data_IF_991091337206
#
_entry.id   IF_991091337206
#
_cell.length_a   1.000
_cell.length_b   1.000
_cell.length_c   1.000
_cell.angle_alpha   90.00
_cell.angle_beta   90.00
_cell.angle_gamma   90.00
#
_symmetry.space_group_name_H-M   'P 1'
#
loop_
_entity.id
_entity.type
_entity.pdbx_description
1 polymer ?
#
# COMPACT_ATOMS: atom_id res chain seq x y z
N UNK A 1 -47.00 -27.78 25.27
CA UNK A 1 -45.37 -27.64 25.42
C UNK A 1 -44.48 -27.22 24.03
N UNK A 2 -44.58 -26.13 23.25
CA UNK A 2 -44.03 -25.67 22.27
C UNK A 2 -43.19 -24.36 22.13
N UNK A 3 -43.33 -23.66 23.39
CA UNK A 3 -43.14 -22.53 23.81
C UNK A 3 -41.95 -22.23 23.94
N UNK A 4 -41.05 -23.57 24.51
CA UNK A 4 -39.74 -23.10 24.70
C UNK A 4 -38.66 -23.53 23.70
N UNK A 5 -39.19 -23.70 22.42
CA UNK A 5 -38.05 -24.02 21.53
C UNK A 5 -38.00 -22.71 21.03
N UNK A 6 -39.45 -21.81 20.88
CA UNK A 6 -39.21 -20.51 19.97
C UNK A 6 -37.82 -19.57 20.62
N UNK A 7 -37.95 -19.29 21.86
CA UNK A 7 -37.04 -18.79 22.68
C UNK A 7 -35.24 -18.51 22.14
N UNK A 8 -35.09 -19.61 22.18
CA UNK A 8 -33.44 -19.92 21.82
C UNK A 8 -33.17 -19.76 20.50
N UNK A 9 -34.12 -19.66 19.36
CA UNK A 9 -33.68 -19.55 18.02
C UNK A 9 -33.27 -17.44 17.98
N UNK A 10 -34.45 -16.91 18.85
CA UNK A 10 -34.43 -15.44 18.61
C UNK A 10 -33.19 -14.82 19.55
N UNK A 11 -32.77 -15.50 20.26
CA UNK A 11 -31.20 -15.16 20.85
C UNK A 11 -30.43 -15.56 20.22
N UNK A 12 -30.26 -16.68 19.80
CA UNK A 12 -29.34 -16.85 18.46
C UNK A 12 -29.18 -15.91 17.13
N UNK A 13 -30.14 -15.27 16.93
CA UNK A 13 -30.09 -14.10 15.55
C UNK A 13 -29.40 -12.90 16.42
N UNK A 14 -29.87 -12.42 17.61
CA UNK A 14 -29.29 -11.24 17.97
C UNK A 14 -27.49 -11.05 18.58
N UNK A 15 -27.05 -12.61 18.81
CA UNK A 15 -25.94 -12.07 18.78
C UNK A 15 -25.15 -12.78 17.37
N UNK A 16 -25.34 -13.06 16.57
CA UNK A 16 -24.94 -12.93 14.79
C UNK A 16 -24.76 -11.68 14.55
N UNK A 17 -25.48 -10.38 14.98
CA UNK A 17 -25.49 -9.12 14.69
C UNK A 17 -24.31 -8.65 15.08
N UNK A 18 -23.42 -9.02 15.90
CA UNK A 18 -22.09 -8.11 16.47
C UNK A 18 -21.01 -8.76 16.14
N UNK A 19 -20.83 -9.59 14.77
CA UNK A 19 -20.04 -9.74 13.77
C UNK A 19 -20.20 -8.45 12.77
N UNK A 20 -20.94 -7.69 13.44
CA UNK A 20 -20.59 -6.43 11.80
C UNK A 20 -19.47 -6.16 12.81
N UNK A 21 -18.12 -6.26 11.18
CA UNK A 21 -16.69 -6.21 11.23
C UNK A 21 -16.59 -4.86 12.50
N UNK A 22 -15.73 -4.73 13.16
CA UNK A 22 -14.85 -3.14 13.60
C UNK A 22 -14.47 -2.95 12.26
N UNK A 23 -14.88 -2.01 11.46
CA UNK A 23 -14.34 -0.92 10.26
C UNK A 23 -13.94 -0.24 10.86
N UNK A 24 -12.58 -0.43 11.11
CA UNK A 24 -11.55 0.25 11.07
C UNK A 24 -11.68 1.18 9.96
N UNK A 25 -12.31 2.32 9.58
CA UNK A 25 -11.94 3.19 9.25
C UNK A 25 -10.71 4.07 9.27
N UNK A 26 -9.61 3.68 9.18
CA UNK A 26 -8.43 3.75 9.40
C UNK A 26 -7.74 4.85 7.85
N UNK A 27 -8.04 5.64 7.74
CA UNK A 27 -7.71 6.74 6.76
C UNK A 27 -5.91 6.87 7.22
N UNK A 28 -5.08 7.23 6.44
CA UNK A 28 -3.92 6.83 6.05
C UNK A 28 -4.11 8.32 5.50
N UNK A 29 -2.28 8.67 6.54
CA UNK A 29 -2.29 10.00 6.75
C UNK A 29 -0.68 10.28 6.23
N UNK A 30 -0.40 11.33 6.32
CA UNK A 30 1.34 12.10 5.70
C UNK A 30 1.39 12.34 4.38
N UNK A 31 2.70 12.78 4.30
CA UNK A 31 3.14 13.18 3.14
C UNK A 31 2.92 12.46 2.25
N UNK A 32 3.43 11.51 1.69
CA UNK A 32 3.18 10.53 0.23
C UNK A 32 1.43 10.43 0.34
N UNK A 33 0.59 10.33 1.47
CA UNK A 33 -1.00 10.08 1.11
C UNK A 33 -1.18 11.57 0.77
N UNK A 34 -0.87 12.80 0.94
CA UNK A 34 -1.27 14.41 1.24
C UNK A 34 -0.91 14.29 -0.04
N UNK A 35 0.37 14.50 -0.74
CA UNK A 35 1.13 14.53 -2.05
C UNK A 35 0.63 13.66 -2.97
N UNK A 36 -0.43 12.28 -2.81
CA UNK A 36 -0.25 11.15 -3.69
C UNK A 36 -0.56 11.53 -5.03
N UNK A 37 -1.76 12.38 -5.48
CA UNK A 37 -2.23 12.91 -6.54
C UNK A 37 -1.22 14.16 -7.46
N UNK A 38 -0.50 14.77 -6.94
CA UNK A 38 0.91 15.43 -7.56
C UNK A 38 1.64 14.77 -8.18
N UNK A 39 2.22 13.74 -7.02
CA UNK A 39 3.58 12.72 -7.25
C UNK A 39 2.82 11.69 -8.35
N UNK A 40 1.62 11.27 -8.37
CA UNK A 40 1.03 10.43 -9.30
C UNK A 40 0.82 10.76 -10.56
N UNK A 41 0.73 11.98 -10.94
CA UNK A 41 0.58 12.80 -12.41
C UNK A 41 1.85 12.84 -13.00
N UNK A 42 2.54 13.60 -12.06
CA UNK A 42 4.47 13.84 -12.23
C UNK A 42 4.81 12.24 -12.93
N UNK A 43 5.12 11.16 -12.06
CA UNK A 43 5.09 10.05 -12.52
C UNK A 43 4.98 9.49 -13.33
N UNK A 44 3.21 9.22 -13.58
CA UNK A 44 2.62 8.90 -14.69
C UNK A 44 3.15 9.63 -15.99
N UNK A 45 3.38 10.97 -15.93
CA UNK A 45 3.54 12.09 -17.22
C UNK A 45 5.31 11.29 -17.58
N UNK A 46 6.24 11.32 -16.56
CA UNK A 46 7.72 10.93 -17.14
C UNK A 46 8.03 9.16 -17.61
N UNK A 47 7.06 8.32 -17.33
CA UNK A 47 7.15 7.21 -17.22
C UNK A 47 6.26 6.61 -18.37
N UNK A 48 5.01 6.75 -18.48
CA UNK A 48 4.06 6.34 -19.99
C UNK A 48 3.14 5.60 -19.03
N UNK A 49 3.46 5.04 -17.67
CA UNK A 49 2.50 4.09 -17.04
C UNK A 49 0.52 4.46 -17.19
N UNK A 50 -0.09 3.98 -17.65
CA UNK A 50 -1.96 3.75 -17.63
C UNK A 50 -2.14 3.71 -16.41
N UNK A 51 -3.39 4.92 -16.33
CA UNK A 51 -3.92 4.82 -14.92
C UNK A 51 -4.99 3.47 -14.32
N UNK A 52 -4.68 2.79 -15.17
CA UNK A 52 -5.60 1.19 -15.47
C UNK A 52 -4.35 0.02 -14.64
N UNK A 53 -3.30 0.19 -15.21
CA UNK A 53 -1.74 -0.51 -14.71
C UNK A 53 -2.12 -0.30 -12.93
N UNK A 54 -1.89 0.89 -12.82
CA UNK A 54 -2.06 1.03 -11.42
C UNK A 54 -3.03 0.56 -10.39
N UNK A 55 -4.33 0.97 -11.26
CA UNK A 55 -5.62 0.02 -10.20
C UNK A 55 -5.41 -1.37 -10.25
N UNK A 56 -4.82 -2.08 -11.31
CA UNK A 56 -4.71 -3.34 -10.92
C UNK A 56 -3.70 -4.03 -9.98
N UNK A 57 -2.44 -3.34 -10.01
CA UNK A 57 -1.21 -3.02 -9.24
C UNK A 57 -1.99 -2.84 -7.39
N UNK A 58 -2.90 -2.11 -7.35
CA UNK A 58 -3.94 -1.84 -5.90
C UNK A 58 -4.79 -3.15 -5.75
N UNK A 59 -5.40 -3.38 -6.66
CA UNK A 59 -5.77 -5.12 -6.39
C UNK A 59 -5.35 -5.98 -6.28
N UNK A 60 -4.11 -6.10 -6.54
CA UNK A 60 -3.44 -7.04 -5.79
C UNK A 60 -2.59 -8.49 -7.07
N UNK A 61 -3.14 -7.85 -8.45
CA UNK A 61 -2.50 -8.14 -9.61
C UNK A 61 -0.96 -7.97 -9.87
N UNK A 62 -0.48 -9.06 -10.06
CA UNK A 62 1.12 -8.86 -10.27
C UNK A 62 1.15 -7.87 -11.92
N UNK A 63 2.10 -6.48 -11.64
CA UNK A 63 2.89 -6.38 -12.60
C UNK A 63 3.93 -6.07 -12.84
N UNK A 64 4.86 -6.73 -14.41
CA UNK A 64 6.18 -6.52 -14.03
C UNK A 64 6.66 -5.90 -15.58
N UNK A 65 6.12 -4.77 -15.46
CA UNK A 65 6.18 -3.88 -16.44
C UNK A 65 7.33 -3.12 -16.53
N UNK A 66 8.27 -2.69 -17.43
CA UNK A 66 9.11 -1.77 -17.32
C UNK A 66 8.91 -0.56 -16.89
N UNK A 67 8.23 -0.14 -17.30
CA UNK A 67 7.50 1.14 -17.22
C UNK A 67 6.69 1.61 -15.76
N UNK A 68 5.79 0.75 -15.09
CA UNK A 68 6.22 0.46 -13.78
C UNK A 68 6.94 0.17 -12.56
N UNK A 69 8.09 -0.43 -13.13
CA UNK A 69 9.32 -0.47 -11.80
C UNK A 69 9.81 0.91 -12.29
N UNK A 70 9.84 1.75 -13.32
CA UNK A 70 10.13 2.93 -12.91
C UNK A 70 9.34 4.11 -12.49
N UNK A 71 7.93 3.61 -12.50
CA UNK A 71 6.73 4.45 -11.77
C UNK A 71 7.43 4.71 -9.81
N UNK A 72 7.50 3.23 -10.06
CA UNK A 72 7.47 3.43 -8.18
C UNK A 72 8.60 3.54 -8.21
N UNK A 73 9.95 3.74 -9.36
CA UNK A 73 11.45 4.61 -8.72
C UNK A 73 10.83 5.60 -8.77
N UNK A 74 10.05 6.43 -9.46
CA UNK A 74 9.80 8.06 -9.87
C UNK A 74 9.01 8.36 -8.21
N UNK A 75 8.68 7.53 -7.62
CA UNK A 75 7.59 7.77 -6.30
C UNK A 75 8.23 7.54 -5.55
N UNK A 76 9.88 6.44 -5.27
CA UNK A 76 10.61 7.08 -3.93
C UNK A 76 11.56 8.02 -3.82
N UNK A 77 11.41 8.43 -5.48
CA UNK A 77 12.78 9.90 -5.74
C UNK A 77 12.04 11.24 -5.17
N UNK A 78 11.03 10.90 -5.40
CA UNK A 78 10.00 12.35 -5.19
C UNK A 78 9.45 12.69 -3.54
N UNK A 79 9.60 11.43 -2.82
CA UNK A 79 9.48 11.19 -1.76
C UNK A 79 11.37 10.89 -0.60
N UNK A 80 12.05 11.25 -1.54
CA UNK A 80 13.58 11.01 -1.29
C UNK A 80 14.23 9.76 -0.17
N UNK A 81 13.27 8.42 -0.69
CA UNK A 81 13.74 7.08 -0.27
C UNK A 81 14.70 6.69 -1.24
N UNK A 82 14.96 7.13 -2.41
CA UNK A 82 15.88 6.51 -3.60
C UNK A 82 16.15 7.62 -4.02
N UNK A 83 17.96 7.52 -4.42
CA UNK A 83 18.40 8.50 -5.53
C UNK A 83 17.80 7.97 -6.80
N UNK A 84 18.43 8.80 -7.70
CA UNK A 84 17.94 8.31 -9.36
C UNK A 84 19.25 7.14 -9.35
N UNK A 85 20.00 6.98 -9.21
CA UNK A 85 21.09 6.19 -9.43
C UNK A 85 20.73 4.23 -8.39
N UNK A 86 19.73 4.72 -7.94
CA UNK A 86 18.81 3.21 -7.42
C UNK A 86 19.48 3.13 -5.75
N UNK A 87 20.41 4.30 -4.64
CA UNK A 87 20.95 4.25 -3.49
C UNK A 87 19.29 4.35 -2.55
N UNK A 88 19.20 3.43 -1.73
CA UNK A 88 18.31 3.52 -0.72
C UNK A 88 18.46 4.22 0.33
N UNK A 89 17.51 5.29 0.50
CA UNK A 89 17.54 5.76 2.16
C UNK A 89 16.91 5.61 2.79
N UNK A 90 17.33 4.76 3.80
CA UNK A 90 16.38 4.48 5.31
C UNK A 90 15.90 5.44 5.54
N UNK A 91 16.42 6.47 6.47
CA UNK A 91 15.76 7.22 7.24
C UNK A 91 14.58 8.11 6.50
N UNK A 92 14.47 8.46 5.21
CA UNK A 92 13.42 8.84 4.47
C UNK A 92 12.64 7.98 4.10
N UNK A 93 12.76 6.60 3.90
CA UNK A 93 11.74 5.82 3.96
C UNK A 93 10.80 5.10 5.47
N UNK A 94 11.86 5.14 6.56
CA UNK A 94 11.18 5.34 7.86
C UNK A 94 10.34 6.78 7.99
N UNK A 95 10.59 7.92 7.71
CA UNK A 95 9.73 8.74 7.60
C UNK A 95 8.37 8.72 6.88
N UNK A 96 8.35 7.97 5.35
CA UNK A 96 7.27 8.20 4.63
C UNK A 96 6.59 6.87 4.83
N UNK A 97 6.95 6.44 6.34
CA UNK A 97 5.66 5.55 7.13
C UNK A 97 4.46 5.95 7.08
N UNK A 98 3.18 5.93 6.76
CA UNK A 98 1.76 6.48 7.39
C UNK A 98 2.10 6.45 9.04
N UNK A 99 1.81 7.66 9.61
CA UNK A 99 1.47 7.82 10.86
C UNK A 99 0.80 6.93 11.90
N UNK A 100 -0.56 5.90 11.24
CA UNK A 100 -0.97 5.20 11.51
C UNK A 100 -0.89 3.96 11.67
N UNK A 101 0.40 3.40 11.00
CA UNK A 101 0.85 2.27 10.88
C UNK A 101 2.44 1.91 11.08
N UNK A 102 3.42 3.70 11.92
CA UNK A 102 4.29 3.47 12.15
C UNK A 102 5.37 2.12 12.36
N UNK A 103 4.71 1.39 13.14
CA UNK A 103 5.56 0.17 14.23
C UNK A 103 5.34 -0.97 13.30
N UNK A 104 4.24 -1.14 12.61
CA UNK A 104 4.40 -2.10 11.29
C UNK A 104 5.29 -1.81 10.07
N UNK A 105 4.85 -0.78 9.40
CA UNK A 105 5.83 0.03 8.81
C UNK A 105 7.04 -0.50 8.70
N UNK A 106 7.67 0.13 9.89
CA UNK A 106 9.07 -0.17 10.20
C UNK A 106 9.34 -0.95 10.48
N UNK A 107 8.81 -2.36 10.43
CA UNK A 107 9.35 -3.44 10.64
C UNK A 107 9.49 -3.71 9.29
N UNK A 108 8.77 -3.56 8.70
CA UNK A 108 8.26 -4.06 7.04
C UNK A 108 9.96 -3.25 6.18
N UNK A 109 9.69 -2.19 6.48
CA UNK A 109 11.25 -1.24 5.55
C UNK A 109 12.56 -1.76 6.42
N UNK A 110 12.82 -2.27 7.72
CA UNK A 110 13.66 -2.85 8.32
C UNK A 110 14.11 -4.04 7.63
N UNK A 111 13.31 -4.74 7.46
CA UNK A 111 13.21 -6.05 6.59
C UNK A 111 13.16 -6.41 5.07
N UNK A 112 13.69 -5.21 4.81
CA UNK A 112 13.91 -4.71 2.84
C UNK A 112 14.78 -3.85 3.26
N UNK A 113 15.38 -3.35 4.12
CA UNK A 113 16.56 -2.20 3.69
C UNK A 113 17.53 -2.60 2.96
N UNK A 114 17.85 -3.79 2.55
CA UNK A 114 18.69 -4.83 2.13
C UNK A 114 18.58 -5.04 0.64
N UNK A 115 17.65 -5.18 0.20
CA UNK A 115 17.38 -5.31 -1.66
C UNK A 115 18.29 -4.11 -2.07
N UNK A 116 19.01 -4.21 -3.09
CA UNK A 116 20.09 -3.60 -4.24
C UNK A 116 19.86 -4.28 -5.23
N UNK A 117 19.63 -3.94 -6.42
CA UNK A 117 19.80 -4.73 -7.84
C UNK A 117 20.72 -3.47 -8.70
N UNK A 118 20.95 -3.97 -9.85
CA UNK A 118 21.77 -3.62 -10.93
C UNK A 118 21.46 -1.96 -11.43
N UNK A 119 20.17 -2.39 -11.54
CA UNK A 119 18.88 -1.05 -12.51
C UNK A 119 18.31 -0.33 -11.24
N UNK A 120 18.11 0.79 -11.14
CA UNK A 120 17.04 1.29 -10.07
C UNK A 120 16.19 1.36 -10.31
N UNK A 121 15.38 1.32 -11.50
CA UNK A 121 14.00 0.90 -11.73
C UNK A 121 13.77 -0.58 -10.58
N UNK A 122 14.74 -1.36 -11.22
CA UNK A 122 14.67 -2.98 -10.44
C UNK A 122 14.54 -2.63 -9.34
N UNK A 123 15.53 -2.02 -8.53
CA UNK A 123 15.84 -2.29 -7.12
C UNK A 123 14.33 -1.53 -6.54
N UNK A 124 13.58 -0.20 -7.03
CA UNK A 124 12.66 -0.04 -6.51
C UNK A 124 10.90 -0.76 -6.32
N UNK A 125 11.42 -1.56 -7.88
CA UNK A 125 10.52 -3.13 -7.91
C UNK A 125 10.64 -3.65 -7.00
N UNK A 126 11.88 -4.42 -6.21
CA UNK A 126 12.16 -5.10 -5.84
C UNK A 126 12.50 -5.05 -4.36
N UNK A 127 12.19 -3.83 -3.94
CA UNK A 127 11.70 -3.10 -2.65
C UNK A 127 10.71 -3.28 -2.00
N UNK A 128 9.47 -2.97 -3.53
CA UNK A 128 8.07 -2.87 -3.06
C UNK A 128 7.41 -4.56 -2.84
N UNK A 129 7.72 -5.51 -3.92
CA UNK A 129 7.81 -6.98 -3.65
C UNK A 129 8.62 -7.51 -2.54
N UNK A 130 9.21 -6.80 -1.92
CA UNK A 130 9.71 -7.65 -0.08
C UNK A 130 8.68 -7.10 0.15
N UNK A 131 8.81 -5.91 0.39
CA UNK A 131 7.30 -5.24 1.21
C UNK A 131 5.89 -5.90 1.32
N UNK A 132 6.01 -6.29 -0.35
CA UNK A 132 4.47 -7.33 -0.04
C UNK A 132 4.87 -8.47 0.33
N UNK A 133 5.76 -8.48 0.57
CA UNK A 133 6.32 -10.66 1.04
C UNK A 133 6.20 -10.04 2.26
N UNK A 134 7.09 -9.02 2.80
CA UNK A 134 7.07 -9.19 4.57
C UNK A 134 5.65 -8.73 4.87
N UNK A 135 4.47 -8.46 4.85
CA UNK A 135 3.38 -8.20 5.23
C UNK A 135 2.12 -8.26 3.75
N UNK A 136 1.51 -8.68 3.65
CA UNK A 136 0.59 -8.81 2.40
C UNK A 136 -0.61 -7.44 2.53
N UNK A 137 -1.13 -8.08 3.75
CA UNK A 137 -1.96 -7.35 3.91
C UNK A 137 -2.20 -5.61 4.53
N UNK A 138 -0.62 -5.72 4.91
CA UNK A 138 -0.23 -4.27 5.18
C UNK A 138 -0.22 -3.74 3.61
N UNK A 139 0.58 -3.95 2.88
CA UNK A 139 1.23 -3.63 1.80
C UNK A 139 -0.21 -3.74 1.00
N UNK A 140 -1.28 -4.15 0.99
CA UNK A 140 -2.56 -3.90 0.37
C UNK A 140 -2.98 -3.09 0.80
N UNK A 141 -2.98 -2.77 2.23
CA UNK A 141 -3.82 -1.22 2.69
C UNK A 141 -3.16 -0.24 2.16
N UNK A 142 -1.81 0.05 2.52
CA UNK A 142 -1.16 1.27 1.69
C UNK A 142 -1.35 1.41 0.24
N UNK A 143 -0.99 0.50 -1.04
CA UNK A 143 -1.50 0.85 -2.21
C UNK A 143 -2.91 1.05 -2.05
N UNK A 144 -3.98 0.35 -2.14
CA UNK A 144 -5.27 1.08 -1.89
C UNK A 144 -5.74 2.32 -1.46
N UNK A 145 -5.28 2.79 -0.62
CA UNK A 145 -5.31 3.87 -0.22
C UNK A 145 -4.85 4.98 -0.99
N UNK A 146 -3.93 4.58 -1.40
CA UNK A 146 -2.94 5.57 -2.58
C UNK A 146 -3.99 5.45 -3.74
N UNK A 147 -4.15 4.25 -4.24
CA UNK A 147 -5.09 4.25 -5.23
C UNK A 147 -6.33 4.64 -5.12
N UNK A 148 -6.88 5.05 -3.87
CA UNK A 148 -7.99 5.98 -4.18
C UNK A 148 -7.43 7.28 -3.50
N UNK A 149 -6.92 7.83 -3.25
CA UNK A 149 -6.68 8.97 -3.27
C UNK A 149 -6.30 10.11 -4.83
N UNK A 150 -5.54 9.14 -5.17
CA UNK A 150 -5.48 9.52 -6.81
C UNK A 150 -6.84 9.58 -7.34
N UNK A 151 -7.43 8.66 -7.60
CA UNK A 151 -8.79 9.00 -8.35
C UNK A 151 -8.90 8.43 -9.25
N UNK A 152 -9.50 8.65 -10.49
CA UNK A 152 -9.62 8.40 -11.95
C UNK A 152 -9.81 9.78 -12.79
N UNK A 153 -9.04 10.34 -13.34
CA UNK A 153 -8.44 11.50 -13.98
C UNK A 153 -9.43 11.10 -15.53
#
# INVERSE_FOLDING_TARGET
MWARLSDCAALLLLLASAARAWDVNMKLTGRIMDAAKEVDHTCRTSTGVPREMLHRYADGQTVDDDDFKCYLKCIMIEFNSLSDDGVFVLEEELENVPPEIKEEGHRVVHSCKHINHDEACETAYQIHQCYKQSDPELYSLVVRAFDATIGDD
#
